data_IF_499457530948
#
_entry.id   IF_499457530948
#
_cell.length_a   1.000
_cell.length_b   1.000
_cell.length_c   1.000
_cell.angle_alpha   90.00
_cell.angle_beta   90.00
_cell.angle_gamma   90.00
#
_symmetry.space_group_name_H-M   'P 1'
#
loop_
_entity.id
_entity.type
_entity.pdbx_description
1 polymer ?
#
# COMPACT_ATOMS: atom_id res chain seq x y z
N UNK A 1 8.82 -2.00 4.16
CA UNK A 1 7.28 -1.60 4.66
C UNK A 1 6.66 -0.56 3.44
N UNK A 2 5.02 -1.07 4.15
CA UNK A 2 4.66 -0.09 2.72
C UNK A 2 3.43 0.69 3.55
N UNK A 3 3.68 1.85 3.20
CA UNK A 3 2.44 2.15 3.61
C UNK A 3 1.04 2.79 2.54
N UNK A 4 -0.26 2.36 2.64
CA UNK A 4 -1.34 2.24 1.68
C UNK A 4 -2.48 3.64 2.10
N UNK A 5 -2.74 4.45 1.44
CA UNK A 5 -3.35 5.82 1.45
C UNK A 5 -4.21 6.27 0.24
N UNK A 6 -5.48 6.69 0.85
CA UNK A 6 -6.56 7.09 -0.05
C UNK A 6 -5.84 8.67 -0.13
N UNK A 7 -6.63 9.50 -1.53
CA UNK A 7 -6.84 10.39 -1.34
C UNK A 7 -8.01 10.77 -2.53
N UNK A 8 -8.74 11.57 -2.25
CA UNK A 8 -9.46 12.15 -3.35
C UNK A 8 -8.70 13.94 -4.55
N UNK A 9 -7.91 13.85 -3.59
CA UNK A 9 -7.20 14.89 -4.62
C UNK A 9 -5.89 14.25 -5.53
N UNK A 10 -5.29 14.75 -6.47
CA UNK A 10 -4.27 14.63 -7.31
C UNK A 10 -2.96 14.03 -6.34
N UNK A 11 -2.58 12.84 -6.97
CA UNK A 11 -1.34 12.24 -6.17
C UNK A 11 -0.21 13.26 -6.28
N UNK A 12 0.00 14.13 -7.14
CA UNK A 12 0.85 15.27 -6.56
C UNK A 12 1.03 16.28 -5.28
N UNK A 13 0.20 16.22 -4.87
CA UNK A 13 -0.88 16.87 -4.03
C UNK A 13 -0.95 16.27 -3.07
N UNK A 14 -1.23 14.84 -2.85
CA UNK A 14 -1.23 14.00 -1.90
C UNK A 14 0.20 13.97 -0.91
N UNK A 15 1.36 13.63 -2.00
CA UNK A 15 2.82 13.27 -1.90
C UNK A 15 3.10 14.74 -1.57
N UNK A 16 3.26 15.70 -1.86
CA UNK A 16 3.67 17.33 -1.47
C UNK A 16 3.35 16.98 0.38
N UNK A 17 1.21 17.14 0.76
CA UNK A 17 1.24 17.31 1.80
C UNK A 17 1.88 16.43 2.85
N UNK A 18 2.05 14.89 2.02
CA UNK A 18 3.10 14.47 2.92
C UNK A 18 4.54 14.92 3.26
N UNK A 19 5.42 15.14 2.41
CA UNK A 19 7.10 15.91 2.17
C UNK A 19 6.51 17.32 3.39
N UNK A 20 5.46 17.82 3.09
CA UNK A 20 5.29 19.46 3.83
C UNK A 20 5.22 18.65 5.19
N UNK A 21 4.69 17.70 5.89
CA UNK A 21 4.70 17.28 7.41
C UNK A 21 5.79 16.88 7.35
N UNK A 22 6.62 16.07 6.96
CA UNK A 22 7.91 15.36 7.20
C UNK A 22 8.75 16.95 7.14
N UNK A 23 9.06 17.54 6.70
CA UNK A 23 9.59 18.89 6.92
C UNK A 23 9.02 19.83 8.07
N UNK A 24 8.10 19.41 8.29
CA UNK A 24 7.49 19.73 9.50
C UNK A 24 8.23 19.36 10.62
N UNK A 25 7.87 18.24 10.56
CA UNK A 25 8.76 17.10 11.52
C UNK A 25 10.06 17.62 11.61
N UNK A 26 10.80 17.42 10.96
CA UNK A 26 12.35 17.83 10.93
C UNK A 26 12.54 18.98 11.84
N UNK A 27 12.37 19.99 10.89
CA UNK A 27 12.33 21.76 11.72
C UNK A 27 12.39 21.85 13.20
N UNK A 28 10.92 20.87 13.73
CA UNK A 28 10.92 20.68 15.64
C UNK A 28 11.69 19.62 16.13
N UNK A 29 12.24 19.05 15.46
CA UNK A 29 13.35 18.33 16.02
C UNK A 29 14.80 19.08 16.05
N UNK A 30 15.47 20.18 14.86
CA UNK A 30 16.28 20.21 14.98
C UNK A 30 15.83 21.67 15.93
N UNK A 31 15.02 22.11 16.10
CA UNK A 31 14.47 23.43 16.95
C UNK A 31 14.51 22.95 18.45
N UNK A 32 14.94 21.48 18.71
CA UNK A 32 14.81 21.06 20.28
C UNK A 32 13.87 20.62 20.44
N UNK A 33 12.36 20.33 20.21
CA UNK A 33 11.68 19.40 20.10
C UNK A 33 11.66 17.98 20.26
N UNK A 34 11.36 17.42 21.42
CA UNK A 34 10.97 16.36 21.41
C UNK A 34 9.99 15.39 21.24
N UNK A 35 9.76 13.96 21.20
CA UNK A 35 8.36 13.26 21.09
C UNK A 35 7.59 13.43 22.28
N UNK A 36 7.95 13.78 23.16
CA UNK A 36 6.67 14.79 24.80
C UNK A 36 5.79 15.63 24.48
N UNK A 37 6.40 16.79 23.65
CA UNK A 37 5.59 17.93 23.12
C UNK A 37 4.26 17.42 22.70
N UNK A 38 3.38 18.52 22.99
CA UNK A 38 1.88 18.49 22.72
C UNK A 38 1.78 18.47 21.06
N UNK A 39 2.73 19.39 20.39
CA UNK A 39 2.67 19.82 19.10
C UNK A 39 3.20 18.78 18.31
N UNK A 40 4.18 17.58 18.73
CA UNK A 40 4.67 16.39 18.20
C UNK A 40 4.15 15.59 17.89
N UNK A 41 3.10 15.59 18.83
CA UNK A 41 2.20 14.22 19.57
C UNK A 41 0.60 14.67 18.02
N UNK A 42 0.54 15.80 18.03
CA UNK A 42 -0.65 15.99 17.18
C UNK A 42 -0.05 16.17 15.58
N UNK A 43 1.17 16.27 15.48
CA UNK A 43 1.79 15.65 14.24
C UNK A 43 1.33 14.41 13.70
N UNK A 44 1.88 13.38 14.75
CA UNK A 44 2.07 12.27 14.40
C UNK A 44 0.44 11.70 13.87
N UNK A 45 -0.66 12.26 14.80
CA UNK A 45 -2.06 12.24 15.05
C UNK A 45 -2.87 12.84 13.44
N UNK A 46 -1.84 13.07 12.61
CA UNK A 46 -2.18 12.89 10.88
C UNK A 46 -2.44 11.90 10.06
N UNK A 47 -1.13 11.07 10.14
CA UNK A 47 -1.02 9.75 9.52
C UNK A 47 -0.10 8.80 9.57
N UNK A 48 -0.41 7.15 10.07
CA UNK A 48 0.04 6.67 10.13
C UNK A 48 2.03 6.39 9.86
N UNK A 49 1.78 6.88 8.16
CA UNK A 49 3.26 7.32 7.88
C UNK A 49 3.81 8.22 9.12
N UNK A 50 3.41 9.71 9.11
CA UNK A 50 4.19 10.34 10.37
C UNK A 50 4.41 10.00 11.26
N UNK A 51 3.32 9.47 12.24
CA UNK A 51 3.15 9.02 13.18
C UNK A 51 4.71 7.84 13.36
N UNK A 52 4.72 6.48 12.11
CA UNK A 52 5.72 5.58 12.20
C UNK A 52 7.51 6.59 11.93
N UNK A 53 7.34 7.85 11.24
CA UNK A 53 8.33 8.62 10.57
C UNK A 53 8.74 9.37 12.27
N UNK A 54 7.83 9.69 12.92
CA UNK A 54 8.16 10.14 14.30
C UNK A 54 8.96 9.36 15.60
N UNK A 55 8.17 8.34 15.45
CA UNK A 55 8.05 7.28 16.37
C UNK A 55 9.50 6.14 16.27
N UNK A 56 9.74 5.99 14.92
CA UNK A 56 11.07 4.95 14.51
C UNK A 56 12.40 5.55 13.49
N UNK A 57 12.51 7.27 13.99
CA UNK A 57 12.89 7.70 12.77
C UNK A 57 13.40 7.20 11.50
N UNK A 58 12.16 6.92 10.85
CA UNK A 58 12.36 6.42 9.63
C UNK A 58 11.98 6.75 8.65
N UNK A 59 12.24 7.52 7.36
CA UNK A 59 11.33 8.08 6.62
C UNK A 59 11.18 7.34 5.40
N UNK A 60 9.90 7.48 4.42
CA UNK A 60 9.30 6.69 3.52
C UNK A 60 10.09 7.52 2.24
N UNK A 61 10.42 6.52 0.77
CA UNK A 61 10.62 7.00 0.05
C UNK A 61 9.61 7.45 -0.82
N UNK A 62 9.30 8.99 -0.89
CA UNK A 62 8.01 9.38 -1.11
C UNK A 62 8.32 9.63 -2.95
N UNK A 63 9.65 9.03 -3.45
CA UNK A 63 9.50 8.91 -4.80
C UNK A 63 9.11 7.74 -5.91
N UNK A 64 9.05 6.56 -4.87
CA UNK A 64 8.04 5.46 -5.49
C UNK A 64 6.83 4.96 -5.00
N UNK A 65 6.44 6.27 -5.14
CA UNK A 65 4.90 6.22 -4.86
C UNK A 65 3.90 5.40 -6.51
N UNK A 66 2.92 4.77 -6.21
CA UNK A 66 2.18 3.91 -7.34
C UNK A 66 1.28 4.11 -6.81
N UNK A 67 0.01 4.34 -7.90
CA UNK A 67 -1.66 4.24 -7.68
C UNK A 67 -1.80 3.07 -7.81
N UNK A 68 -2.41 2.42 -6.98
CA UNK A 68 -3.08 1.06 -6.59
C UNK A 68 -4.73 0.47 -7.09
N UNK A 69 -5.50 1.65 -7.02
CA UNK A 69 -6.45 1.90 -7.71
C UNK A 69 -7.44 2.83 -7.62
N UNK A 70 -8.24 2.78 -8.84
CA UNK A 70 -8.82 4.30 -8.96
C UNK A 70 -10.00 4.20 -9.09
N UNK A 71 -10.75 5.09 -8.34
CA UNK A 71 -12.63 4.83 -8.90
C UNK A 71 -13.31 6.40 -9.16
N UNK A 72 -14.23 6.56 -9.55
CA UNK A 72 -15.03 7.89 -9.75
C UNK A 72 -16.11 8.29 -8.65
N UNK A 73 -15.98 6.79 -7.51
CA UNK A 73 -17.01 6.68 -6.22
C UNK A 73 -16.15 6.95 -5.20
N UNK A 74 -16.13 8.49 -4.57
CA UNK A 74 -15.33 8.57 -3.13
C UNK A 74 -15.93 7.82 -2.39
N UNK A 75 -16.76 7.17 -2.01
CA UNK A 75 -17.67 5.86 -0.94
C UNK A 75 -17.13 4.50 -1.25
N UNK A 76 -16.11 4.32 -2.54
CA UNK A 76 -15.36 3.20 -2.02
C UNK A 76 -13.77 3.06 -2.09
N UNK A 77 -13.64 4.21 -2.34
CA UNK A 77 -12.09 4.92 -1.73
C UNK A 77 -11.58 4.14 -0.12
N UNK A 78 -12.45 4.22 0.76
CA UNK A 78 -11.89 3.87 1.90
C UNK A 78 -12.08 2.07 1.80
N UNK A 79 -13.39 1.57 1.16
CA UNK A 79 -12.85 -0.02 1.18
C UNK A 79 -12.01 -0.34 0.26
N UNK A 80 -11.53 0.13 -0.67
CA UNK A 80 -10.46 -0.20 -1.44
C UNK A 80 -9.07 -0.21 -0.51
N UNK A 81 -8.89 0.66 0.09
CA UNK A 81 -7.95 1.00 1.22
C UNK A 81 -8.05 -0.08 1.75
N UNK A 82 -8.70 -0.08 2.70
CA UNK A 82 -8.79 -1.09 3.69
C UNK A 82 -9.01 -2.72 3.04
N UNK A 83 -9.02 -3.24 1.68
CA UNK A 83 -8.80 -3.91 1.13
C UNK A 83 -7.35 -4.74 0.76
N UNK A 84 -7.07 -2.99 0.51
CA UNK A 84 -5.02 -2.90 0.10
C UNK A 84 -4.32 -3.29 1.25
N UNK A 85 -4.65 -2.41 2.79
CA UNK A 85 -4.12 -2.95 3.70
C UNK A 85 -3.93 -4.51 4.34
N UNK A 86 -5.56 -5.03 4.28
CA UNK A 86 -5.61 -6.26 4.55
C UNK A 86 -4.75 -7.30 3.61
N UNK A 87 -4.45 -6.88 2.56
CA UNK A 87 -3.92 -8.14 1.59
C UNK A 87 -2.38 -7.73 1.39
N UNK A 88 -1.78 -6.40 1.79
CA UNK A 88 -0.66 -6.27 1.75
C UNK A 88 0.43 -6.53 3.65
N UNK A 89 1.54 -7.41 2.77
CA UNK A 89 1.87 -8.04 3.73
C UNK A 89 3.05 -6.55 4.32
N UNK A 90 3.35 -6.36 5.74
CA UNK A 90 4.16 -5.26 6.94
C UNK A 90 3.60 -3.67 6.05
N UNK A 91 2.20 -3.48 6.34
CA UNK A 91 1.97 -1.85 6.12
C UNK A 91 2.03 -1.33 7.27
N UNK A 92 2.30 -0.21 7.09
CA UNK A 92 2.45 0.93 8.57
C UNK A 92 1.05 1.71 8.18
N UNK A 93 0.35 0.98 8.32
CA UNK A 93 -1.42 1.46 8.89
C UNK A 93 -1.88 1.69 9.74
N UNK A 94 -3.10 2.36 10.40
CA UNK A 94 -3.66 2.48 11.89
C UNK A 94 -4.72 1.25 11.55
N UNK A 95 -4.94 0.75 12.78
CA UNK A 95 -5.99 -0.73 12.85
C UNK A 95 -7.27 0.13 12.83
N UNK A 96 -7.51 1.30 13.34
CA UNK A 96 -8.45 1.77 12.62
C UNK A 96 -8.88 1.91 11.14
N UNK A 97 -7.78 2.21 10.78
CA UNK A 97 -7.66 2.47 9.05
C UNK A 97 -8.57 0.97 8.36
N UNK A 98 -8.76 0.07 9.15
CA UNK A 98 -9.26 -1.20 8.70
C UNK A 98 -10.46 -1.87 9.61
N UNK A 99 -10.60 -0.96 10.56
CA UNK A 99 -11.76 -1.61 11.79
C UNK A 99 -13.08 -1.62 11.26
N UNK A 100 -13.44 -1.17 9.89
CA UNK A 100 -15.16 -0.90 9.46
C UNK A 100 -15.01 -1.68 8.49
N UNK A 101 -13.79 -2.89 8.33
CA UNK A 101 -14.42 -4.31 7.35
C UNK A 101 -15.91 -4.82 8.54
N UNK A 102 -17.21 -4.84 8.36
CA UNK A 102 -18.17 -5.38 8.36
C UNK A 102 -17.98 -7.18 8.54
N UNK A 103 -18.29 -7.55 9.31
CA UNK A 103 -17.88 -9.29 9.09
C UNK A 103 -18.04 -9.63 7.46
N UNK A 104 -18.90 -9.26 7.05
CA UNK A 104 -19.00 -9.47 5.67
C UNK A 104 -18.52 -9.32 4.50
N UNK A 105 -17.22 -8.38 4.34
CA UNK A 105 -16.94 -8.10 3.57
C UNK A 105 -15.36 -9.33 4.25
N UNK A 106 -15.25 -9.89 5.28
CA UNK A 106 -13.97 -10.81 5.64
C UNK A 106 -13.65 -11.86 5.04
N UNK A 107 -15.25 -12.40 4.45
CA UNK A 107 -15.80 -13.15 3.13
C UNK A 107 -14.80 -13.54 2.14
N UNK A 108 -15.33 -11.99 1.82
CA UNK A 108 -15.07 -11.14 0.51
C UNK A 108 -13.16 -10.96 0.44
N UNK A 109 -12.38 -10.73 1.52
CA UNK A 109 -11.54 -10.20 1.73
C UNK A 109 -10.69 -11.64 1.49
N UNK A 110 -10.78 -12.80 1.92
CA UNK A 110 -10.53 -14.26 2.08
C UNK A 110 -10.44 -14.87 0.27
N UNK A 111 -11.29 -13.89 -0.65
CA UNK A 111 -11.22 -14.52 -1.75
C UNK A 111 -10.19 -13.95 -2.59
N UNK A 112 -9.92 -12.51 -2.32
CA UNK A 112 -9.38 -11.45 -3.27
C UNK A 112 -7.84 -11.62 -2.41
N UNK A 113 -7.10 -12.59 -1.44
CA UNK A 113 -6.35 -13.12 -2.01
C UNK A 113 -5.87 -13.73 -3.01
N UNK A 114 -4.23 -13.25 -3.71
CA UNK A 114 -3.98 -13.70 -5.06
C UNK A 114 -3.25 -15.38 -4.37
N UNK A 115 -4.63 -15.88 -5.11
CA UNK A 115 -4.51 -17.13 -5.79
C UNK A 115 -3.16 -17.14 -6.79
N UNK A 116 -1.83 -17.64 -5.49
CA UNK A 116 -0.95 -18.02 -6.63
C UNK A 116 -1.40 -19.14 -7.91
N UNK A 117 -2.06 -18.44 -8.63
CA UNK A 117 -2.83 -19.23 -9.66
C UNK A 117 -1.54 -19.47 -10.36
N UNK A 118 -0.65 -20.52 -10.16
CA UNK A 118 0.04 -21.81 -11.26
C UNK A 118 -0.77 -21.67 -12.70
N UNK A 119 -0.86 -20.76 -13.40
CA UNK A 119 -1.01 -21.29 -14.81
C UNK A 119 -0.06 -20.83 -15.60
N UNK A 120 0.11 -22.38 -15.32
CA UNK A 120 1.33 -23.14 -15.97
C UNK A 120 0.27 -23.56 -17.39
N UNK A 121 0.47 -22.79 -18.72
CA UNK A 121 -0.26 -23.35 -19.66
C UNK A 121 0.88 -23.87 -20.32
N UNK A 122 0.87 -24.83 -20.61
CA UNK A 122 1.78 -25.24 -21.87
C UNK A 122 0.44 -25.46 -23.16
N UNK A 123 0.33 -24.71 -23.63
CA UNK A 123 -0.36 -25.01 -25.18
C UNK A 123 0.07 -25.65 -25.70
N UNK A 124 -0.24 -27.11 -26.12
CA UNK A 124 0.13 -27.60 -27.11
C UNK A 124 1.09 -27.36 -28.67
N UNK A 125 2.15 -28.27 -28.59
CA UNK A 125 2.77 -28.35 -30.07
C UNK A 125 2.85 -29.52 -30.20
N UNK A 126 1.94 -29.75 -30.85
CA UNK A 126 1.27 -31.79 -32.00
C UNK A 126 1.61 -30.86 -33.48
N UNK A 127 2.45 -32.04 -33.98
CA UNK A 127 3.23 -31.66 -35.45
C UNK A 127 4.93 -31.56 -35.62
N UNK A 128 5.44 -32.20 -36.35
CA UNK A 128 5.58 -33.48 -36.79
C UNK A 128 6.28 -34.66 -36.44
N UNK A 129 6.02 -35.39 -36.63
CA UNK A 129 6.86 -37.02 -37.05
C UNK A 129 6.88 -37.64 -38.40
N UNK A 130 8.34 -37.26 -38.38
CA UNK A 130 8.69 -37.84 -39.91
C UNK A 130 9.61 -38.96 -39.81
N UNK A 131 8.87 -39.87 -40.07
CA UNK A 131 10.02 -41.13 -40.08
C UNK A 131 10.87 -40.89 -41.02
N UNK A 132 12.00 -41.24 -40.58
CA UNK A 132 13.32 -42.01 -41.62
C UNK A 132 14.17 -42.61 -40.91
N UNK A 133 13.30 -44.07 -41.61
CA UNK A 133 14.07 -45.20 -42.45
C UNK A 133 15.50 -44.69 -42.88
N UNK A 134 16.65 -45.34 -42.47
CA UNK A 134 17.73 -45.67 -43.28
C UNK A 134 18.98 -46.32 -42.80
N UNK A 135 18.86 -47.75 -43.45
CA UNK A 135 19.50 -49.26 -43.35
C UNK A 135 20.88 -48.46 -44.43
N UNK A 136 21.76 -48.99 -44.06
CA UNK A 136 22.51 -49.60 -44.75
C UNK A 136 24.04 -49.43 -44.01
#
# INVERSE_FOLDING_TARGET
MSYIGLTTNQLKTRIYGHRANINKYQKLVEGGITNTDVQLARLGEITALLEHTINYKHDFDLTQVKIIDKTFKPSALSVLEMCHIANTDKTVNRRTEVYGLSNTYSGILHTIKPSVTRRNNPLSDISNHTQTTNTQ
#
